data_IF_136049539972
#
_entry.id   IF_136049539972
#
_cell.length_a   1.000
_cell.length_b   1.000
_cell.length_c   1.000
_cell.angle_alpha   90.00
_cell.angle_beta   90.00
_cell.angle_gamma   90.00
#
_symmetry.space_group_name_H-M   'P 1'
#
loop_
_entity.id
_entity.type
_entity.pdbx_description
1 polymer ?
#
# COMPACT_ATOMS: atom_id res chain seq x y z
N UNK A 1 -1.37 -4.65 10.32
CA UNK A 1 -0.73 -3.24 9.90
C UNK A 1 0.59 -4.09 9.25
N UNK A 2 0.54 -3.04 7.69
CA UNK A 2 2.10 -3.67 7.04
C UNK A 2 3.07 -2.24 7.06
N UNK A 3 3.88 -2.73 7.56
CA UNK A 3 5.29 -1.64 7.43
C UNK A 3 5.97 -2.18 6.54
N UNK A 4 6.57 -0.93 5.98
CA UNK A 4 7.41 -0.81 4.38
C UNK A 4 8.50 -0.11 4.06
N UNK A 5 9.06 -0.84 3.78
CA UNK A 5 10.94 0.32 3.74
C UNK A 5 11.25 0.03 2.89
N UNK A 6 11.99 1.20 1.94
CA UNK A 6 12.05 1.59 0.52
C UNK A 6 13.32 2.30 1.01
N UNK A 7 14.67 1.94 0.27
CA UNK A 7 15.88 2.95 -0.35
C UNK A 7 15.67 3.73 -0.74
N UNK A 8 15.97 5.06 -0.19
CA UNK A 8 15.29 6.41 -1.47
C UNK A 8 16.62 6.61 -1.33
N UNK A 9 18.08 6.46 -0.77
CA UNK A 9 19.21 7.02 -0.15
C UNK A 9 20.07 7.75 -1.44
N UNK A 10 19.63 7.67 -2.49
CA UNK A 10 20.54 8.56 -3.66
C UNK A 10 19.79 9.44 -3.90
N UNK A 11 18.15 9.09 -4.03
CA UNK A 11 17.68 10.26 -3.87
C UNK A 11 17.34 11.46 -3.08
N UNK A 12 17.07 10.78 -1.66
CA UNK A 12 17.32 11.46 -0.16
C UNK A 12 18.66 12.67 -0.15
N UNK A 13 20.22 11.92 -0.99
CA UNK A 13 21.44 12.44 -0.96
C UNK A 13 21.35 13.66 -1.61
N UNK A 14 20.57 13.93 -2.97
CA UNK A 14 20.73 14.99 -4.07
C UNK A 14 19.71 16.17 -3.12
N UNK A 15 18.91 15.78 -2.33
CA UNK A 15 18.67 16.69 -1.47
C UNK A 15 18.75 16.94 -0.18
N UNK A 16 20.05 16.60 0.20
CA UNK A 16 20.59 16.65 1.41
C UNK A 16 20.54 18.42 2.19
N UNK A 17 20.81 18.80 1.20
CA UNK A 17 21.50 19.94 1.65
C UNK A 17 20.20 21.10 1.34
N UNK A 18 18.88 20.81 0.97
CA UNK A 18 17.36 21.12 1.19
C UNK A 18 16.58 20.22 1.48
N UNK A 19 16.86 20.75 3.13
CA UNK A 19 16.04 20.02 4.32
C UNK A 19 14.37 20.43 3.87
N UNK A 20 14.03 21.29 3.28
CA UNK A 20 12.76 21.58 3.63
C UNK A 20 11.94 20.71 2.32
N UNK A 21 12.29 20.71 0.92
CA UNK A 21 12.74 19.77 -0.10
C UNK A 21 12.36 18.33 -0.18
N UNK A 22 13.35 18.41 0.46
CA UNK A 22 13.38 16.70 1.43
C UNK A 22 12.38 16.17 2.22
N UNK A 23 11.97 17.51 2.99
CA UNK A 23 10.77 16.78 3.90
C UNK A 23 9.49 16.88 3.42
N UNK A 24 9.73 17.96 2.38
CA UNK A 24 8.19 17.57 1.32
C UNK A 24 7.93 16.02 0.71
N UNK A 25 9.21 15.71 0.04
CA UNK A 25 9.62 14.35 -0.68
C UNK A 25 9.37 13.14 0.31
N UNK A 26 9.66 13.24 1.58
CA UNK A 26 9.71 12.12 2.22
C UNK A 26 7.92 11.99 2.54
N UNK A 27 7.44 12.92 3.42
CA UNK A 27 6.44 13.14 3.58
C UNK A 27 5.20 12.82 2.72
N UNK A 28 5.31 13.11 1.27
CA UNK A 28 4.41 12.86 0.15
C UNK A 28 4.84 11.58 -0.22
N UNK A 29 6.10 11.09 0.00
CA UNK A 29 6.02 9.64 -0.04
C UNK A 29 5.64 8.58 0.69
N UNK A 30 5.36 8.63 1.82
CA UNK A 30 4.96 8.08 2.68
C UNK A 30 3.42 8.12 2.53
N UNK A 31 2.87 9.23 2.30
CA UNK A 31 1.16 9.29 2.30
C UNK A 31 0.91 7.98 0.54
N UNK A 32 1.95 8.27 -0.55
CA UNK A 32 1.59 7.65 -1.54
C UNK A 32 2.13 6.45 -1.80
N UNK A 33 2.82 5.45 -0.70
CA UNK A 33 3.25 4.18 -0.23
C UNK A 33 1.56 4.01 0.10
N UNK A 34 1.08 4.54 1.21
CA UNK A 34 0.11 3.79 2.43
C UNK A 34 -1.41 4.17 0.98
N UNK A 35 -1.17 4.82 0.35
CA UNK A 35 -2.47 5.01 -0.84
C UNK A 35 -2.22 3.65 -1.88
N UNK A 36 -1.25 3.10 -2.19
CA UNK A 36 -0.44 2.52 -3.33
C UNK A 36 -0.87 0.77 -2.17
N UNK A 37 -0.91 0.88 -1.03
CA UNK A 37 -0.81 -0.57 -0.51
C UNK A 37 -2.60 -0.60 -0.36
N UNK A 38 -2.83 0.73 0.40
CA UNK A 38 -4.56 0.35 0.40
C UNK A 38 -5.39 0.24 -1.05
N UNK A 39 -5.29 0.61 -2.18
CA UNK A 39 -5.43 0.67 -3.24
C UNK A 39 -4.96 -0.60 -3.55
N UNK A 40 -3.98 -1.71 -3.31
CA UNK A 40 -3.61 -3.04 -4.09
C UNK A 40 -4.66 -4.19 -2.84
N UNK A 41 -4.60 -3.51 -1.73
CA UNK A 41 -5.79 -4.32 -0.85
C UNK A 41 -6.77 -3.82 -1.27
N UNK A 42 -7.94 -2.59 -1.34
CA UNK A 42 -9.28 -2.56 -2.03
C UNK A 42 -9.35 -3.54 -3.60
N UNK A 43 -8.50 -3.35 -4.08
CA UNK A 43 -8.45 -3.97 -5.53
C UNK A 43 -8.19 -5.62 -5.47
N UNK A 44 -7.97 -6.25 -4.34
CA UNK A 44 -7.32 -7.49 -4.38
C UNK A 44 -8.91 -8.56 -4.33
N UNK A 45 -9.86 -7.53 -3.24
CA UNK A 45 -11.73 -8.16 -3.13
C UNK A 45 -11.98 -8.14 -4.95
N UNK A 46 -11.86 -7.75 -5.79
CA UNK A 46 -12.48 -7.86 -7.35
C UNK A 46 -11.47 -8.48 -7.98
N UNK A 47 -10.12 -8.58 -8.02
CA UNK A 47 -9.20 -8.52 -8.96
C UNK A 47 -8.29 -9.81 -8.32
N UNK A 48 -8.19 -10.71 -8.82
CA UNK A 48 -7.28 -12.17 -8.60
C UNK A 48 -5.50 -11.41 -8.64
N UNK A 49 -5.34 -10.55 -9.33
CA UNK A 49 -3.94 -9.82 -9.90
C UNK A 49 -3.39 -9.12 -8.30
N UNK A 50 -4.21 -9.01 -7.74
CA UNK A 50 -3.70 -7.67 -6.28
C UNK A 50 -3.63 -8.52 -5.51
N UNK A 51 -4.04 -9.67 -5.20
CA UNK A 51 -3.93 -10.98 -4.09
C UNK A 51 -2.47 -11.24 -3.88
N UNK A 52 -2.13 -11.37 -2.62
CA UNK A 52 -0.29 -12.41 -2.67
C UNK A 52 -0.94 -13.76 -2.93
N UNK A 53 -1.58 -14.46 -2.80
CA UNK A 53 -1.84 -15.72 -3.04
C UNK A 53 -3.39 -16.01 -3.96
N UNK A 54 -3.84 -16.94 -4.19
CA UNK A 54 -5.13 -17.39 -4.79
C UNK A 54 -5.94 -17.47 -3.60
N UNK A 55 -7.19 -17.34 -3.68
CA UNK A 55 -8.25 -16.73 -2.57
C UNK A 55 -9.05 -18.57 -2.97
N UNK A 56 -9.39 -19.56 -1.58
CA UNK A 56 -10.19 -20.54 -1.71
C UNK A 56 -11.26 -20.33 -2.40
N UNK A 57 -11.90 -21.07 -3.18
CA UNK A 57 -13.37 -21.37 -3.60
C UNK A 57 -14.49 -20.91 -2.45
N UNK A 58 -15.81 -20.30 -2.44
CA UNK A 58 -16.42 -19.87 -1.52
C UNK A 58 -17.22 -21.59 -1.15
N UNK A 59 -17.32 -21.90 -0.46
CA UNK A 59 -18.53 -23.05 -0.07
C UNK A 59 -19.91 -23.14 -0.53
N UNK A 60 -20.53 -21.98 -0.13
CA UNK A 60 -21.61 -21.74 -0.17
C UNK A 60 -21.70 -21.52 -2.29
N UNK A 61 -22.43 -22.39 -3.05
CA UNK A 61 -22.11 -22.04 -4.65
C UNK A 61 -23.78 -21.48 -4.97
N UNK A 62 -24.26 -20.93 -4.19
CA UNK A 62 -25.59 -20.47 -4.42
C UNK A 62 -25.70 -18.89 -4.13
N UNK A 63 -24.29 -18.58 -3.67
CA UNK A 63 -24.14 -16.71 -3.42
C UNK A 63 -24.24 -16.36 -4.89
N UNK A 64 -24.27 -14.92 -4.76
CA UNK A 64 -24.26 -14.44 -6.22
C UNK A 64 -23.64 -13.51 -6.05
N UNK A 65 -23.01 -12.66 -4.71
CA UNK A 65 -22.40 -11.70 -4.09
C UNK A 65 -20.73 -12.47 -4.69
N UNK A 66 -19.91 -11.14 -4.69
CA UNK A 66 -18.56 -11.64 -4.87
C UNK A 66 -17.78 -11.96 -3.41
N UNK A 67 -16.79 -12.97 -3.30
CA UNK A 67 -15.93 -13.34 -1.52
C UNK A 67 -15.44 -11.91 -1.11
N UNK A 68 -15.98 -12.32 0.68
CA UNK A 68 -15.73 -11.54 0.96
C UNK A 68 -16.43 -9.36 1.16
N UNK A 69 -17.71 -9.65 -0.24
CA UNK A 69 -18.22 -8.52 -0.60
C UNK A 69 -19.58 -8.59 -0.73
N UNK A 70 -19.73 -9.16 0.58
CA UNK A 70 -21.35 -9.16 1.14
C UNK A 70 -22.01 -7.81 1.30
N UNK A 71 -21.66 -6.95 1.71
CA UNK A 71 -22.27 -5.77 2.40
C UNK A 71 -21.01 -4.80 1.89
N UNK A 72 -19.55 -5.10 1.53
CA UNK A 72 -18.40 -3.77 0.96
C UNK A 72 -17.95 -3.10 2.26
N UNK A 73 -18.50 -3.53 3.56
CA UNK A 73 -18.11 -2.97 4.68
C UNK A 73 -16.51 -2.92 5.20
N UNK A 74 -16.48 -4.87 4.50
CA UNK A 74 -14.71 -4.60 4.96
C UNK A 74 -13.90 -3.78 4.02
N UNK A 75 -14.04 -4.26 2.37
CA UNK A 75 -13.61 -3.42 1.45
C UNK A 75 -14.05 -2.07 1.98
N UNK A 76 -14.53 -1.11 2.27
CA UNK A 76 -14.70 0.06 2.06
C UNK A 76 -13.98 0.77 3.46
N UNK A 77 -13.49 0.08 4.12
CA UNK A 77 -13.25 0.35 5.86
C UNK A 77 -11.48 0.41 5.94
N UNK A 78 -10.79 0.41 4.85
CA UNK A 78 -9.31 0.10 4.64
C UNK A 78 -8.61 1.72 5.11
N UNK A 79 -8.02 2.26 5.98
CA UNK A 79 -7.06 3.66 6.19
C UNK A 79 -5.82 3.25 6.17
N UNK A 80 -5.57 4.55 5.47
CA UNK A 80 -4.23 4.77 5.55
C UNK A 80 -3.30 6.01 6.14
N UNK A 81 -2.84 5.96 7.36
CA UNK A 81 -2.90 7.39 8.25
C UNK A 81 -0.92 7.11 8.47
N UNK A 82 -0.45 8.63 7.98
CA UNK A 82 0.88 8.46 7.97
C UNK A 82 1.03 8.93 10.05
N UNK A 83 1.71 8.04 10.65
CA UNK A 83 2.06 8.37 12.30
C UNK A 83 3.17 8.78 12.31
N UNK A 84 4.07 9.30 11.59
CA UNK A 84 5.57 10.19 12.59
C UNK A 84 6.06 10.59 10.94
N UNK A 85 7.72 10.66 10.97
CA UNK A 85 8.52 11.02 9.97
C UNK A 85 8.70 10.15 9.00
N UNK A 86 8.63 8.98 9.17
CA UNK A 86 9.15 7.32 8.48
C UNK A 86 8.14 6.42 8.27
N UNK A 87 6.86 6.80 8.99
CA UNK A 87 6.19 5.18 9.19
C UNK A 87 4.32 5.87 8.73
N UNK A 88 4.01 4.89 7.89
CA UNK A 88 2.50 5.11 7.34
C UNK A 88 2.30 3.66 7.69
N UNK A 89 0.58 3.78 8.25
CA UNK A 89 -0.46 2.47 8.52
C UNK A 89 -1.38 2.22 7.88
N UNK A 90 -1.11 0.73 7.63
CA UNK A 90 -2.62 0.82 6.47
C UNK A 90 -3.30 -0.36 7.69
N UNK A 91 -4.69 -0.10 7.39
CA UNK A 91 -5.63 -1.04 8.01
C UNK A 91 -6.77 -0.92 8.40
N UNK A 92 -7.41 -1.98 8.84
CA UNK A 92 -9.12 -1.20 9.37
C UNK A 92 -9.48 -1.70 10.74
N UNK A 93 -10.84 -0.94 10.81
CA UNK A 93 -11.19 -1.41 11.96
C UNK A 93 -12.17 -2.19 12.20
N UNK A 94 -12.61 -3.04 10.91
CA UNK A 94 -13.43 -4.10 11.17
C UNK A 94 -12.91 -4.78 11.51
N UNK A 95 -13.36 -5.65 13.29
CA UNK A 95 -12.96 -6.70 14.04
C UNK A 95 -12.95 -8.60 12.95
N UNK A 96 -13.80 -8.44 11.97
CA UNK A 96 -13.59 -9.85 10.86
C UNK A 96 -12.43 -9.92 10.55
N UNK A 97 -12.01 -8.55 10.13
CA UNK A 97 -10.67 -8.59 9.14
C UNK A 97 -9.76 -9.54 9.04
N UNK A 98 -9.31 -9.55 10.62
CA UNK A 98 -8.17 -10.39 10.95
C UNK A 98 -8.26 -12.25 10.45
N UNK A 99 -9.82 -12.45 10.42
CA UNK A 99 -10.17 -13.56 10.26
C UNK A 99 -9.87 -13.61 8.71
N UNK A 100 -10.25 -13.15 8.14
CA UNK A 100 -9.86 -13.35 6.18
C UNK A 100 -8.77 -13.60 5.91
N UNK A 101 -7.97 -12.29 6.29
CA UNK A 101 -6.20 -12.14 5.97
C UNK A 101 -5.50 -13.29 6.41
N UNK A 102 -6.29 -14.20 7.48
CA UNK A 102 -5.04 -15.31 8.13
C UNK A 102 -5.57 -16.99 8.39
N UNK A 103 -7.10 -16.88 8.23
CA UNK A 103 -8.11 -17.70 8.33
C UNK A 103 -8.06 -18.20 9.52
N UNK A 104 -9.09 -19.13 9.98
CA UNK A 104 -9.32 -19.55 11.26
C UNK A 104 -9.27 -21.24 11.20
N UNK A 105 -9.77 -21.79 12.21
CA UNK A 105 -9.23 -23.56 12.52
C UNK A 105 -10.57 -23.61 11.42
N UNK A 106 -11.92 -23.21 11.49
CA UNK A 106 -12.95 -23.43 10.22
C UNK A 106 -12.93 -22.28 9.23
N UNK A 107 -12.44 -21.87 8.53
CA UNK A 107 -11.93 -20.94 7.82
C UNK A 107 -10.60 -20.88 6.77
N UNK A 108 -10.86 -21.21 5.51
CA UNK A 108 -9.85 -20.77 4.92
C UNK A 108 -9.37 -19.37 5.22
N UNK A 109 -7.53 -19.33 5.23
CA UNK A 109 -7.40 -17.54 4.78
C UNK A 109 -7.32 -16.93 3.12
N UNK A 110 -8.04 -16.31 3.14
CA UNK A 110 -8.32 -15.08 2.13
C UNK A 110 -7.49 -13.72 2.06
N UNK A 111 -6.46 -14.00 1.87
CA UNK A 111 -5.18 -12.09 2.30
C UNK A 111 -5.64 -11.77 1.10
N UNK A 112 -5.50 -10.24 1.79
CA UNK A 112 -5.93 -9.31 0.86
C UNK A 112 -5.43 -8.36 0.83
N UNK A 113 -3.95 -8.14 2.16
CA UNK A 113 -2.74 -7.23 1.63
C UNK A 113 -1.88 -7.84 0.95
N UNK A 114 -1.37 -6.99 0.42
CA UNK A 114 -0.40 -6.99 -0.73
C UNK A 114 0.98 -7.82 -0.34
N UNK A 115 1.22 -8.54 1.03
CA UNK A 115 1.91 -8.99 1.65
C UNK A 115 2.10 -10.56 1.82
N UNK A 116 3.17 -11.32 1.60
CA UNK A 116 3.53 -12.84 1.41
C UNK A 116 3.08 -13.32 3.01
N UNK A 117 3.66 -14.51 2.98
CA UNK A 117 3.57 -15.35 4.16
C UNK A 117 5.02 -14.39 5.27
N UNK A 118 5.75 -14.48 4.68
CA UNK A 118 6.98 -13.54 5.47
C UNK A 118 7.11 -11.95 5.84
N UNK A 119 5.35 -11.29 5.72
CA UNK A 119 5.50 -9.94 5.79
C UNK A 119 5.80 -8.96 4.71
N UNK A 120 6.18 -9.87 3.52
CA UNK A 120 7.16 -8.44 2.82
C UNK A 120 5.98 -8.34 1.77
N UNK A 121 6.09 -7.21 1.06
CA UNK A 121 4.84 -6.66 -0.44
C UNK A 121 5.51 -7.61 -1.47
N UNK A 122 4.07 -7.52 -2.11
CA UNK A 122 4.55 -8.24 -3.70
C UNK A 122 5.43 -7.55 -4.00
N UNK A 123 5.47 -8.10 -5.58
CA UNK A 123 6.39 -7.72 -6.63
C UNK A 123 5.47 -6.31 -7.13
N UNK A 124 4.14 -6.50 -7.60
CA UNK A 124 3.59 -5.33 -8.22
C UNK A 124 2.95 -4.29 -6.85
N UNK A 125 3.04 -4.63 -5.89
CA UNK A 125 2.68 -3.65 -4.71
C UNK A 125 4.41 -2.41 -5.04
N UNK A 126 5.62 -3.34 -4.66
CA UNK A 126 6.55 -2.41 -4.78
C UNK A 126 6.99 -2.04 -5.45
N UNK A 127 6.64 -2.54 -7.03
CA UNK A 127 6.91 -1.87 -7.99
C UNK A 127 6.04 -0.47 -8.55
N UNK A 128 4.58 -0.69 -8.29
CA UNK A 128 4.02 0.77 -7.81
C UNK A 128 4.10 1.87 -6.80
N UNK A 129 4.94 1.12 -5.85
CA UNK A 129 5.30 2.05 -4.82
C UNK A 129 6.66 2.76 -5.65
N UNK A 130 7.28 2.02 -5.97
CA UNK A 130 8.87 2.50 -6.15
C UNK A 130 8.55 3.51 -7.40
N UNK A 131 7.94 3.13 -8.48
CA UNK A 131 7.81 4.19 -9.80
C UNK A 131 7.16 5.46 -8.93
N UNK A 132 6.40 4.97 -7.97
CA UNK A 132 5.26 6.66 -7.46
C UNK A 132 6.35 7.53 -6.67
N UNK A 133 7.44 6.63 -5.79
CA UNK A 133 8.18 7.38 -5.11
C UNK A 133 9.24 8.31 -5.70
N UNK A 134 9.79 7.18 -6.31
CA UNK A 134 10.63 7.68 -7.73
C UNK A 134 10.37 9.47 -7.97
N UNK A 135 8.92 9.13 -8.49
CA UNK A 135 8.51 10.49 -9.13
C UNK A 135 8.32 11.67 -8.04
N UNK A 136 7.90 11.62 -7.19
CA UNK A 136 7.48 12.28 -6.20
C UNK A 136 8.92 13.46 -5.56
N UNK A 137 10.18 12.69 -5.53
CA UNK A 137 11.94 12.36 -5.45
C UNK A 137 12.18 14.11 -6.42
N UNK A 138 11.49 13.33 -7.67
CA UNK A 138 12.53 13.70 -8.95
C UNK A 138 11.49 15.06 -9.08
N UNK A 139 10.42 15.36 -8.82
CA UNK A 139 9.77 16.84 -8.97
C UNK A 139 10.57 17.60 -7.89
N UNK A 140 10.29 17.14 -6.48
CA UNK A 140 11.64 17.95 -5.75
C UNK A 140 12.59 18.38 -6.51
N UNK A 141 13.30 17.34 -6.52
CA UNK A 141 14.75 17.84 -7.67
C UNK A 141 14.70 19.00 -8.46
N UNK A 142 13.83 18.74 -9.21
CA UNK A 142 13.74 19.32 -10.63
C UNK A 142 13.56 20.86 -10.05
N UNK A 143 12.49 20.59 -8.81
CA UNK A 143 12.25 21.88 -8.50
C UNK A 143 13.39 22.79 -7.87
N UNK A 144 14.15 21.97 -7.07
CA UNK A 144 15.75 22.73 -6.81
C UNK A 144 16.67 23.23 -7.54
N UNK A 145 16.79 22.23 -8.63
CA UNK A 145 18.02 22.44 -9.50
C UNK A 145 17.31 22.96 -10.99
N UNK A 146 15.87 22.65 -11.40
CA UNK A 146 15.65 22.41 -12.37
C UNK A 146 15.00 24.10 -13.05
N UNK A 147 14.31 24.36 -11.53
CA UNK A 147 13.14 25.38 -12.02
C UNK A 147 13.72 27.04 -12.14
N UNK A 148 15.10 27.20 -12.25
CA UNK A 148 16.04 28.52 -12.50
C UNK A 148 15.96 28.96 -13.83
N UNK A 149 16.39 27.39 -14.39
CA UNK A 149 16.45 27.48 -15.89
C UNK A 149 15.48 27.93 -16.19
N UNK A 150 13.64 27.98 -16.09
CA UNK A 150 12.72 28.68 -17.20
C UNK A 150 12.55 29.80 -17.26
N UNK A 151 13.93 30.71 -16.90
CA UNK A 151 13.66 32.14 -17.06
C UNK A 151 13.55 32.78 -18.16
#
# INVERSE_FOLDING_TARGET
MITVTIDTSDLTRKLADFPEALARAQQNALKVIGNVVKNHTTEAFRDPNYRPSPWAPRKDKKATHPLLIKSGDLRRNFRSVVTGPDTVVVGTKVEYAGYHQHGTKNMPARPFFPVDAYGQLTPAAMRDIKDNVEDIYKKEIDGVFGGGGAG
#
